data_IF_161387712904
#
_entry.id   IF_161387712904
#
_cell.length_a   1.000
_cell.length_b   1.000
_cell.length_c   1.000
_cell.angle_alpha   90.00
_cell.angle_beta   90.00
_cell.angle_gamma   90.00
#
_symmetry.space_group_name_H-M   'P 1'
#
loop_
_entity.id
_entity.type
_entity.pdbx_description
1 polymer ?
#
# COMPACT_ATOMS: atom_id res chain seq x y z
N UNK A 1 5.56 7.50 -14.33
CA UNK A 1 4.79 6.47 -13.76
C UNK A 1 5.39 5.81 -12.73
N UNK A 2 5.26 5.88 -11.50
CA UNK A 2 5.76 5.22 -10.66
C UNK A 2 4.81 3.97 -9.59
N UNK A 3 5.75 3.25 -8.86
CA UNK A 3 5.14 2.38 -8.17
C UNK A 3 4.09 2.67 -7.16
N UNK A 4 2.79 2.66 -6.69
CA UNK A 4 1.67 3.24 -5.59
C UNK A 4 1.68 1.66 -4.52
N UNK A 5 2.04 1.91 -3.22
CA UNK A 5 1.36 0.88 -2.14
C UNK A 5 0.44 1.15 -2.01
N UNK A 6 -0.99 0.82 -1.59
CA UNK A 6 -1.92 0.92 -1.21
C UNK A 6 -1.84 0.67 0.30
N UNK A 7 -2.06 1.20 1.67
CA UNK A 7 -2.17 0.45 2.64
C UNK A 7 -1.78 0.87 4.01
N UNK A 8 -1.54 0.39 5.02
CA UNK A 8 -1.40 1.68 6.06
C UNK A 8 0.42 1.04 6.81
N UNK A 9 1.43 1.49 6.84
CA UNK A 9 2.78 1.99 6.93
C UNK A 9 2.91 0.94 8.42
N UNK A 10 2.55 0.90 9.62
CA UNK A 10 2.07 -0.08 10.80
C UNK A 10 1.59 -1.12 10.34
N UNK A 11 0.83 -1.69 9.21
CA UNK A 11 0.56 -2.99 8.80
C UNK A 11 1.57 -3.87 8.34
N UNK A 12 1.96 -4.74 9.13
CA UNK A 12 3.06 -6.18 9.09
C UNK A 12 3.19 -6.66 7.66
N UNK A 13 1.84 -6.01 6.62
CA UNK A 13 2.16 -6.98 5.21
C UNK A 13 2.83 -5.58 4.20
N UNK A 14 2.27 -4.28 4.79
CA UNK A 14 2.53 -3.26 4.19
C UNK A 14 4.15 -2.74 4.19
N UNK A 15 4.15 -3.13 5.75
CA UNK A 15 5.74 -2.57 5.99
C UNK A 15 6.92 -3.54 5.15
N UNK A 16 6.58 -4.93 5.21
CA UNK A 16 7.18 -5.51 3.91
C UNK A 16 7.25 -5.42 2.91
N UNK A 17 6.01 -4.83 2.20
CA UNK A 17 6.87 -4.91 0.87
C UNK A 17 7.84 -3.47 0.90
N UNK A 18 7.33 -2.69 1.78
CA UNK A 18 7.97 -1.16 1.55
C UNK A 18 9.53 -1.42 1.98
N UNK A 19 9.61 -2.45 2.51
CA UNK A 19 11.13 -2.92 2.98
C UNK A 19 11.58 -3.49 1.56
N UNK A 20 10.92 -4.61 0.78
CA UNK A 20 11.31 -4.95 -0.75
C UNK A 20 11.80 -3.70 -1.38
N UNK A 21 10.73 -3.13 -1.49
CA UNK A 21 11.27 -1.74 -2.34
C UNK A 21 12.43 -1.11 -2.17
N UNK A 22 12.82 -0.59 -0.78
CA UNK A 22 13.58 0.19 -0.46
C UNK A 22 14.98 -0.53 -1.00
N UNK A 23 15.31 -2.65 -0.39
CA UNK A 23 15.94 -3.05 -0.71
C UNK A 23 16.53 -3.04 -2.35
N UNK A 24 15.16 -3.07 -2.92
CA UNK A 24 15.51 -2.95 -4.29
C UNK A 24 15.49 -2.00 -4.93
N UNK A 25 15.76 -0.61 -4.48
CA UNK A 25 15.93 0.92 -4.86
C UNK A 25 15.11 1.41 -5.77
N UNK A 26 13.93 1.06 -5.82
CA UNK A 26 12.52 0.89 -6.13
C UNK A 26 12.15 2.60 -5.66
N UNK A 27 11.36 3.38 -6.82
CA UNK A 27 10.83 5.00 -6.67
C UNK A 27 9.70 4.09 -6.04
N UNK A 28 9.08 4.39 -4.71
CA UNK A 28 7.15 3.94 -4.94
C UNK A 28 6.61 5.46 -4.21
N UNK A 29 5.13 5.26 -4.50
CA UNK A 29 4.76 6.54 -3.69
C UNK A 29 3.64 5.49 -2.30
N UNK A 30 3.75 5.68 -0.92
CA UNK A 30 3.04 5.03 0.04
C UNK A 30 1.45 6.15 0.08
N UNK A 31 0.09 5.46 -0.54
CA UNK A 31 -0.93 5.99 -0.85
C UNK A 31 -1.73 4.94 0.74
N UNK A 32 -1.62 6.25 1.59
CA UNK A 32 -2.56 5.71 3.29
C UNK A 32 -3.92 5.28 2.94
N UNK A 33 -4.58 4.02 3.34
CA UNK A 33 -5.46 4.04 3.64
C UNK A 33 -5.99 3.77 5.12
N UNK A 34 -7.63 3.99 5.26
CA UNK A 34 -8.36 4.10 6.61
C UNK A 34 -8.79 2.82 6.27
N UNK A 35 -8.14 1.84 6.72
CA UNK A 35 -8.44 0.22 6.91
C UNK A 35 -9.71 0.31 8.00
N UNK A 36 -9.61 1.24 9.31
CA UNK A 36 -10.91 0.80 10.14
C UNK A 36 -12.14 1.76 9.97
N UNK A 37 -11.94 2.31 8.88
CA UNK A 37 -13.08 3.30 8.11
C UNK A 37 -13.66 1.97 6.98
N UNK A 38 -12.88 0.66 6.58
CA UNK A 38 -13.54 -0.04 5.54
C UNK A 38 -13.27 0.10 4.65
N UNK A 39 -12.01 1.68 3.76
CA UNK A 39 -11.95 2.23 2.80
C UNK A 39 -11.37 0.80 1.69
N UNK A 40 -10.60 -0.45 2.30
CA UNK A 40 -10.23 -1.49 1.33
C UNK A 40 -11.29 -2.13 0.59
N UNK A 41 -12.45 -2.22 1.11
CA UNK A 41 -13.94 -2.47 0.80
C UNK A 41 -14.46 -1.81 -0.26
N UNK A 42 -14.57 -0.59 -0.19
CA UNK A 42 -15.10 -0.11 -1.55
C UNK A 42 -14.72 -0.46 -3.04
N UNK A 43 -15.58 -0.32 -3.67
CA UNK A 43 -15.39 -1.11 -4.85
C UNK A 43 -14.33 -0.70 -5.48
N UNK A 44 -13.57 0.37 -5.52
CA UNK A 44 -12.59 1.50 -5.93
C UNK A 44 -11.07 0.46 -5.31
N UNK A 45 -11.48 -0.08 -4.41
CA UNK A 45 -9.98 -0.84 -4.02
C UNK A 45 -10.17 -2.44 -4.32
N UNK A 46 -10.87 -2.86 -4.04
CA UNK A 46 -11.78 -4.20 -4.56
C UNK A 46 -11.46 -4.06 -6.04
N UNK A 47 -11.34 -3.52 -7.12
CA UNK A 47 -10.69 -3.49 -8.28
C UNK A 47 -9.04 -3.27 -8.28
N UNK A 48 -8.81 -2.85 -7.52
CA UNK A 48 -7.25 -3.28 -7.34
C UNK A 48 -6.89 -4.51 -6.93
N UNK A 49 -7.24 -5.46 -6.43
CA UNK A 49 -6.79 -6.10 -6.01
C UNK A 49 -7.62 -7.55 -5.60
#
# INVERSE_FOLDING_TARGET
>A
MGLKVYGMPMSPCTATVLALLAEKGLDYELVPINVRAGQHKQPSFLALN
#
